data_IF_584572201852
#
_entry.id   IF_584572201852
#
_cell.length_a   1.000
_cell.length_b   1.000
_cell.length_c   1.000
_cell.angle_alpha   90.00
_cell.angle_beta   90.00
_cell.angle_gamma   90.00
#
_symmetry.space_group_name_H-M   'P 1'
#
loop_
_entity.id
_entity.type
_entity.pdbx_description
1 polymer ?
#
# COMPACT_ATOMS: atom_id res chain seq x y z
N UNK A 1 20.98 -8.06 -11.92
CA UNK A 1 21.64 -7.60 -11.09
C UNK A 1 20.78 -7.40 -9.62
N UNK A 2 20.64 -8.30 -8.75
CA UNK A 2 20.04 -8.08 -7.54
C UNK A 2 20.41 -6.43 -7.30
N UNK A 3 20.34 -5.34 -7.07
CA UNK A 3 20.74 -4.37 -6.14
C UNK A 3 19.94 -4.22 -5.08
N UNK A 4 20.75 -3.65 -4.17
CA UNK A 4 20.50 -3.37 -2.23
C UNK A 4 19.47 -3.52 -2.10
N UNK A 5 18.76 -3.93 -1.02
CA UNK A 5 17.38 -3.68 -0.92
C UNK A 5 17.54 -3.03 0.46
N UNK A 6 16.74 -1.91 0.71
CA UNK A 6 16.20 -1.68 2.20
C UNK A 6 15.22 -2.17 2.81
N UNK A 7 14.76 -2.31 4.21
CA UNK A 7 13.29 -2.59 4.79
C UNK A 7 13.60 -1.38 5.36
N UNK A 8 12.49 -1.22 5.46
CA UNK A 8 12.10 -0.01 6.26
C UNK A 8 10.65 -0.58 7.73
N UNK A 9 10.84 -0.44 8.48
CA UNK A 9 9.95 -0.99 9.27
C UNK A 9 9.39 0.42 10.43
N UNK A 10 9.95 1.91 10.07
CA UNK A 10 9.09 2.95 10.37
C UNK A 10 8.27 3.32 10.46
N UNK A 11 7.17 4.03 11.22
CA UNK A 11 6.02 4.23 11.60
C UNK A 11 5.29 5.20 12.37
N UNK A 12 4.45 5.99 12.36
CA UNK A 12 3.40 6.61 12.97
C UNK A 12 2.16 6.39 13.27
N UNK A 13 2.05 5.92 13.97
CA UNK A 13 0.84 5.01 13.49
C UNK A 13 -0.74 5.72 14.02
N UNK A 14 -0.02 6.79 15.33
CA UNK A 14 -1.09 7.98 15.93
C UNK A 14 -1.30 8.85 14.73
N UNK A 15 -0.53 9.20 13.58
CA UNK A 15 -0.37 10.10 12.80
C UNK A 15 -0.32 9.84 11.04
N UNK A 16 -1.42 9.66 10.50
CA UNK A 16 -1.50 8.59 9.23
C UNK A 16 -1.05 9.76 8.12
N UNK A 17 -1.02 11.05 8.22
CA UNK A 17 -0.63 11.89 7.76
C UNK A 17 0.98 11.74 7.53
N UNK A 18 1.60 11.72 8.49
CA UNK A 18 3.06 11.79 8.32
C UNK A 18 3.26 10.36 7.71
N UNK A 19 2.71 9.40 8.03
CA UNK A 19 3.01 8.16 7.89
C UNK A 19 3.12 8.18 6.18
N UNK A 20 1.52 8.48 5.46
CA UNK A 20 2.22 8.71 3.86
C UNK A 20 2.49 9.81 3.42
N UNK A 21 2.91 10.90 4.03
CA UNK A 21 4.02 12.10 3.81
C UNK A 21 4.97 11.09 3.31
N UNK A 22 6.17 9.94 4.76
CA UNK A 22 7.07 9.21 4.42
C UNK A 22 6.71 8.28 3.48
N UNK A 23 5.61 8.16 3.83
CA UNK A 23 5.53 6.76 2.23
C UNK A 23 5.75 7.41 0.70
N UNK A 24 5.18 8.89 0.18
CA UNK A 24 5.52 9.33 -0.82
C UNK A 24 6.93 9.78 -0.78
N UNK A 25 7.72 10.11 0.22
CA UNK A 25 8.89 10.99 0.33
C UNK A 25 9.60 9.67 -0.19
N UNK A 26 9.68 8.75 0.18
CA UNK A 26 10.50 7.53 -0.11
C UNK A 26 10.31 7.01 -1.29
N UNK A 27 9.11 6.61 -1.42
CA UNK A 27 9.01 6.51 -3.25
C UNK A 27 9.58 7.69 -4.22
N UNK A 28 9.82 8.51 -3.97
CA UNK A 28 10.23 9.51 -4.95
C UNK A 28 11.56 9.42 -4.55
N UNK A 29 12.79 9.15 -3.08
CA UNK A 29 13.47 9.23 -3.48
C UNK A 29 14.24 8.01 -4.28
N UNK A 30 13.67 7.00 -4.22
CA UNK A 30 14.10 5.64 -4.51
C UNK A 30 13.57 6.03 -6.69
N UNK A 31 12.32 6.84 -6.97
CA UNK A 31 12.24 7.26 -7.89
C UNK A 31 13.80 8.09 -8.70
N UNK A 32 14.44 9.07 -7.90
CA UNK A 32 15.25 10.02 -8.47
C UNK A 32 16.61 9.16 -7.99
N UNK A 33 16.69 7.70 -7.68
CA UNK A 33 18.09 7.08 -7.30
C UNK A 33 18.97 7.37 -5.69
N UNK A 34 18.19 8.26 -4.91
CA UNK A 34 18.61 9.11 -4.02
C UNK A 34 19.11 7.68 -2.92
N UNK A 35 18.08 6.77 -3.30
CA UNK A 35 17.43 5.44 -2.14
C UNK A 35 17.51 4.36 -3.02
N UNK A 36 18.08 3.12 -2.44
CA UNK A 36 17.89 1.66 -3.14
C UNK A 36 16.55 1.10 -2.94
N UNK A 37 16.05 0.53 -3.75
CA UNK A 37 14.65 -0.39 -3.82
C UNK A 37 14.42 -0.52 -2.23
N UNK A 38 13.35 -0.33 -2.10
CA UNK A 38 12.91 0.08 -0.27
C UNK A 38 11.11 -0.75 -0.33
N UNK A 39 11.31 -2.03 0.44
CA UNK A 39 10.69 -2.38 0.82
C UNK A 39 10.18 -1.55 2.65
N UNK A 40 8.73 -0.80 2.66
CA UNK A 40 8.21 -0.56 4.28
C UNK A 40 7.28 -1.29 4.36
N UNK A 41 7.62 -1.84 5.64
CA UNK A 41 5.77 -2.27 6.69
C UNK A 41 5.67 -0.85 7.61
N UNK A 42 4.56 -0.32 7.49
CA UNK A 42 3.75 0.14 9.10
C UNK A 42 1.83 0.19 8.80
N UNK A 43 1.85 0.96 9.87
CA UNK A 43 0.33 0.94 10.30
C UNK A 43 0.10 2.41 10.86
N UNK A 44 -1.43 2.50 11.06
CA UNK A 44 -1.93 3.39 11.10
C UNK A 44 -3.35 3.16 12.29
N UNK A 45 -3.41 4.39 13.04
CA UNK A 45 -3.95 3.90 14.35
C UNK A 45 -5.67 3.58 14.13
N UNK A 46 -6.28 4.96 13.37
CA UNK A 46 -7.68 5.43 12.86
C UNK A 46 -8.00 5.86 11.75
N UNK A 47 -7.55 5.61 10.65
CA UNK A 47 -7.75 6.76 9.61
C UNK A 47 -8.69 5.86 8.48
N UNK A 48 -9.28 6.93 7.73
CA UNK A 48 -9.74 6.86 6.37
C UNK A 48 -8.78 7.32 5.12
N UNK A 49 -8.35 6.48 4.49
CA UNK A 49 -7.12 6.69 3.64
C UNK A 49 -8.17 6.73 1.89
N UNK A 50 -8.25 7.80 1.74
CA UNK A 50 -8.86 8.17 0.32
C UNK A 50 -7.96 7.96 -1.35
N UNK A 51 -8.28 7.80 -2.13
CA UNK A 51 -7.58 7.51 -3.30
C UNK A 51 -7.33 9.11 -3.49
N UNK A 52 -6.01 9.74 -4.40
CA UNK A 52 -5.70 10.62 -4.79
C UNK A 52 -6.62 11.51 -5.64
N UNK A 53 -7.57 10.87 -6.38
CA UNK A 53 -8.70 11.28 -7.55
C UNK A 53 -9.74 11.30 -7.00
N UNK A 54 -10.30 10.52 -5.71
CA UNK A 54 -11.47 10.47 -5.20
C UNK A 54 -11.96 11.98 -4.07
N UNK A 55 -13.33 12.09 -4.30
CA UNK A 55 -13.71 13.35 -3.94
C UNK A 55 -14.29 13.05 -2.25
N UNK A 56 -13.67 13.79 -1.42
CA UNK A 56 -13.83 13.29 0.15
C UNK A 56 -15.23 13.00 0.59
N UNK A 57 -16.04 14.09 -0.15
CA UNK A 57 -17.42 14.31 0.46
C UNK A 57 -18.13 13.26 -0.09
N UNK A 58 -17.83 12.34 -1.01
CA UNK A 58 -18.76 11.61 -1.58
C UNK A 58 -18.40 9.85 -1.33
N UNK A 59 -16.92 10.06 -0.52
CA UNK A 59 -16.35 8.88 -0.11
C UNK A 59 -16.51 8.76 1.50
N UNK A 60 -16.94 9.79 2.36
CA UNK A 60 -16.66 9.77 3.69
C UNK A 60 -17.71 10.69 4.31
N UNK A 61 -18.10 10.17 5.32
CA UNK A 61 -19.09 10.92 6.34
C UNK A 61 -18.14 11.38 6.64
N UNK A 62 -17.56 12.82 6.76
CA UNK A 62 -16.54 13.45 7.90
C UNK A 62 -17.18 13.98 9.08
N UNK A 63 -18.29 14.04 9.19
CA UNK A 63 -18.63 14.33 10.52
C UNK A 63 -19.14 13.10 11.84
N UNK A 64 -19.07 11.83 11.43
CA UNK A 64 -19.16 10.34 12.07
C UNK A 64 -17.54 10.22 12.01
N UNK A 65 -16.37 10.15 11.29
CA UNK A 65 -15.06 10.17 11.38
C UNK A 65 -14.66 11.09 12.43
N UNK A 66 -14.91 12.46 12.21
CA UNK A 66 -14.45 13.17 13.35
C UNK A 66 -15.26 12.49 15.05
N UNK A 67 -16.38 12.45 15.10
CA UNK A 67 -16.87 12.50 16.41
C UNK A 67 -16.47 10.75 16.69
N UNK A 68 -15.82 9.69 15.54
CA UNK A 68 -15.30 8.48 16.32
C UNK A 68 -13.98 8.71 16.32
N UNK A 69 -13.03 9.68 16.33
CA UNK A 69 -11.65 10.19 16.20
C UNK A 69 -10.77 9.60 15.22
N UNK A 70 -11.58 9.22 13.93
CA UNK A 70 -11.12 8.85 12.56
C UNK A 70 -10.22 9.60 11.41
N UNK A 71 -9.31 9.91 11.64
CA UNK A 71 -8.76 10.56 10.59
C UNK A 71 -9.16 10.57 9.14
N UNK A 72 -9.44 11.60 8.22
CA UNK A 72 -9.00 11.54 7.04
C UNK A 72 -8.06 11.57 5.79
N UNK A 73 -7.72 11.09 5.36
CA UNK A 73 -6.52 11.81 4.28
C UNK A 73 -6.20 11.04 3.02
N UNK A 74 -5.76 11.54 2.40
CA UNK A 74 -5.33 11.45 0.75
C UNK A 74 -3.92 11.00 0.41
N UNK A 75 -4.01 10.03 0.51
CA UNK A 75 -2.96 9.35 -0.27
C UNK A 75 -2.34 9.90 -1.92
N UNK A 76 -1.13 9.65 -2.26
CA UNK A 76 -0.59 10.11 -3.92
C UNK A 76 -1.16 9.15 -4.78
N UNK A 77 -1.52 8.01 -4.22
CA UNK A 77 -1.46 7.08 -5.77
C UNK A 77 -3.62 6.81 -6.07
N UNK A 78 -3.79 6.22 -6.70
CA UNK A 78 -5.13 5.85 -7.35
C UNK A 78 -5.80 5.32 -6.43
N UNK A 79 -7.42 4.80 -6.62
CA UNK A 79 -7.62 3.64 -6.47
C UNK A 79 -8.76 4.18 -5.52
N UNK A 80 -9.88 3.20 -4.64
CA UNK A 80 -10.67 3.41 -3.37
C UNK A 80 -10.22 4.50 -1.86
N UNK A 81 -11.45 4.26 -1.65
CA UNK A 81 -11.18 4.73 -0.02
C UNK A 81 -11.07 3.32 0.61
N UNK A 82 -10.23 3.30 1.60
CA UNK A 82 -9.90 2.09 2.51
C UNK A 82 -9.93 2.59 4.21
N UNK A 83 -10.31 2.05 4.99
CA UNK A 83 -10.27 2.15 6.36
C UNK A 83 -9.50 1.75 7.02
N UNK A 84 -8.08 2.26 7.78
CA UNK A 84 -7.20 1.81 8.84
C UNK A 84 -7.31 1.43 10.14
N UNK A 85 -6.84 0.78 10.87
CA UNK A 85 -6.88 0.53 11.91
C UNK A 85 -5.22 0.08 12.40
N UNK A 86 -5.03 -0.54 13.66
CA UNK A 86 -3.81 -0.87 14.26
C UNK A 86 -3.72 -2.25 14.17
N UNK A 87 -4.28 -2.77 13.68
CA UNK A 87 -4.77 -4.56 13.47
C UNK A 87 -4.81 -4.59 12.10
N UNK A 88 -4.53 -3.41 11.10
CA UNK A 88 -3.97 -3.56 9.71
C UNK A 88 -2.49 -3.63 9.44
N UNK A 89 -2.03 -4.32 9.20
CA UNK A 89 -0.82 -4.13 8.66
C UNK A 89 -0.54 -3.20 7.02
N UNK A 90 -0.03 -2.57 6.66
CA UNK A 90 0.40 -1.41 5.50
C UNK A 90 2.11 -1.97 4.52
N UNK A 91 2.24 -2.03 3.44
CA UNK A 91 3.22 -2.60 2.84
C UNK A 91 3.36 -1.28 2.02
N UNK A 92 4.69 -0.99 1.71
CA UNK A 92 4.75 -0.68 0.37
C UNK A 92 6.38 -0.93 -0.07
N UNK A 93 6.30 -1.03 -1.39
CA UNK A 93 7.31 -1.34 -2.40
C UNK A 93 7.78 -0.14 -3.43
N UNK A 94 8.69 0.30 -2.93
CA UNK A 94 8.83 1.34 -4.10
C UNK A 94 10.68 0.76 -5.11
N UNK A 95 10.32 0.75 -6.38
CA UNK A 95 11.52 0.44 -7.13
C UNK A 95 11.78 1.53 -8.39
N UNK A 96 13.06 1.80 -8.42
CA UNK A 96 13.94 2.78 -9.66
C UNK A 96 13.31 2.39 -10.80
N UNK A 97 13.18 2.81 -12.07
CA UNK A 97 12.92 2.05 -12.52
C UNK A 97 14.67 1.72 -14.09
N UNK A 98 15.21 1.38 -14.64
CA UNK A 98 14.13 -0.13 -14.65
C UNK A 98 13.78 -1.08 -14.02
N UNK A 99 12.55 -1.55 -13.26
CA UNK A 99 12.43 -2.39 -12.55
C UNK A 99 12.30 -3.93 -12.70
N UNK A 100 12.72 -5.28 -11.52
CA UNK A 100 12.46 -6.06 -11.80
C UNK A 100 11.74 -6.84 -12.74
N UNK A 101 10.43 -6.18 -12.30
CA UNK A 101 9.06 -6.25 -13.04
C UNK A 101 8.81 -6.53 -13.84
N UNK A 102 8.73 -7.51 -15.12
CA UNK A 102 8.68 -7.31 -16.87
C UNK A 102 7.35 -6.73 -17.32
N UNK A 103 8.18 -5.72 -18.15
CA UNK A 103 7.01 -4.54 -18.74
C UNK A 103 6.77 -3.84 -17.75
N UNK A 104 5.85 -2.56 -18.73
CA UNK A 104 5.91 -1.45 -17.83
C UNK A 104 4.43 -0.86 -18.29
N UNK A 105 4.23 -1.65 -16.95
CA UNK A 105 2.40 -1.51 -16.48
C UNK A 105 2.49 -2.25 -15.22
N UNK A 106 1.41 -1.56 -14.31
CA UNK A 106 0.71 -1.09 -13.03
C UNK A 106 0.25 -2.66 -12.72
N UNK A 107 -0.74 -3.00 -13.80
CA UNK A 107 -1.44 -4.14 -13.62
C UNK A 107 -0.25 -5.82 -13.51
N UNK A 108 0.83 -5.70 -13.95
CA UNK A 108 1.40 -6.46 -13.92
C UNK A 108 2.56 -6.71 -12.52
N UNK A 109 2.53 -5.31 -11.99
CA UNK A 109 3.28 -5.06 -11.19
C UNK A 109 2.40 -5.57 -9.70
N UNK A 110 1.27 -5.23 -9.99
CA UNK A 110 0.29 -5.56 -8.51
C UNK A 110 0.27 -7.52 -9.07
N UNK A 111 0.02 -7.69 -10.13
CA UNK A 111 0.20 -9.14 -10.02
C UNK A 111 1.25 -9.99 -9.51
N UNK A 112 2.58 -9.62 -9.74
CA UNK A 112 3.86 -9.63 -9.28
C UNK A 112 4.36 -9.76 -7.81
N UNK A 113 3.30 -8.31 -7.35
CA UNK A 113 3.55 -8.09 -5.71
C UNK A 113 2.57 -8.74 -4.91
N UNK A 114 1.12 -9.13 -5.64
CA UNK A 114 0.34 -10.07 -5.22
C UNK A 114 0.78 -11.24 -4.93
N UNK A 115 1.40 -11.82 -5.83
CA UNK A 115 1.71 -13.48 -5.67
C UNK A 115 2.88 -13.54 -4.80
N UNK A 116 3.93 -12.83 -4.89
CA UNK A 116 4.62 -12.40 -3.58
C UNK A 116 4.03 -12.11 -2.20
N UNK A 117 3.00 -11.86 -1.76
CA UNK A 117 2.66 -11.79 -0.48
C UNK A 117 1.88 -13.51 -0.59
N UNK A 118 0.95 -13.34 -1.62
CA UNK A 118 0.31 -14.96 -1.74
C UNK A 118 1.40 -15.75 -1.24
N UNK A 119 2.32 -16.12 -2.02
CA UNK A 119 3.64 -16.81 -1.33
C UNK A 119 4.15 -17.06 0.22
N UNK A 120 3.81 -15.41 0.62
CA UNK A 120 4.33 -15.05 2.03
C UNK A 120 3.21 -16.05 3.08
N UNK A 121 1.91 -15.78 2.73
CA UNK A 121 0.55 -16.17 3.56
C UNK A 121 0.92 -17.81 3.31
N UNK A 122 0.90 -18.42 1.97
CA UNK A 122 1.19 -19.71 2.38
C UNK A 122 2.27 -20.07 2.89
N UNK A 123 3.18 -19.82 3.15
CA UNK A 123 4.60 -20.45 4.61
C UNK A 123 3.92 -20.09 6.04
N UNK A 124 2.76 -18.85 5.95
CA UNK A 124 2.20 -19.00 7.22
C UNK A 124 0.81 -20.37 7.20
N UNK A 125 0.53 -21.17 6.83
CA UNK A 125 -0.27 -21.84 6.10
C UNK A 125 -2.00 -21.48 5.79
N UNK A 126 -1.94 -20.19 5.48
CA UNK A 126 -2.90 -19.34 4.95
C UNK A 126 -3.01 -19.43 3.05
N UNK A 127 -4.12 -20.65 2.82
CA UNK A 127 -4.60 -20.40 1.19
C UNK A 127 -4.94 -19.17 0.75
N UNK A 128 -4.63 -18.48 0.72
CA UNK A 128 -4.85 -17.11 -0.26
C UNK A 128 -4.78 -17.09 -2.08
N UNK A 129 -5.15 -15.95 -2.58
CA UNK A 129 -5.14 -15.88 -3.91
C UNK A 129 -5.08 -14.68 -4.69
N UNK A 130 -4.47 -14.49 -5.15
CA UNK A 130 -4.14 -13.00 -6.17
C UNK A 130 -5.14 -12.89 -6.51
N UNK A 131 -6.46 -11.73 -6.58
CA UNK A 131 -7.77 -11.71 -7.62
C UNK A 131 -7.53 -10.22 -8.47
N UNK A 132 -6.88 -10.25 -9.99
CA UNK A 132 -7.16 -9.31 -10.42
C UNK A 132 -8.56 -8.28 -10.15
N UNK A 133 -8.68 -7.08 -9.91
CA UNK A 133 -6.92 -5.88 -10.45
C UNK A 133 -5.85 -6.13 -9.81
N UNK A 134 -6.27 -6.05 -8.24
CA UNK A 134 -5.27 -5.87 -7.33
C UNK A 134 -5.48 -6.36 -6.12
N UNK A 135 -6.53 -7.15 -6.21
CA UNK A 135 -7.17 -8.02 -4.53
C UNK A 135 -6.27 -9.24 -4.37
N UNK A 136 -5.91 -9.50 -2.99
CA UNK A 136 -5.72 -10.64 -2.40
C UNK A 136 -7.35 -11.51 -1.61
N UNK A 137 -7.11 -12.34 -1.44
CA UNK A 137 -8.79 -13.17 -0.79
C UNK A 137 -8.04 -14.56 -0.27
N UNK A 138 -8.99 -14.61 0.50
CA UNK A 138 -8.90 -16.04 1.16
C UNK A 138 -10.23 -16.60 1.50
N UNK A 139 -10.66 -17.84 0.86
CA UNK A 139 -12.11 -17.97 0.39
C UNK A 139 -12.83 -17.38 -0.31
N UNK A 140 -12.67 -16.60 -1.03
CA UNK A 140 -13.44 -15.61 -2.26
C UNK A 140 -13.76 -14.69 -1.08
N UNK A 141 -13.37 -14.05 0.08
CA UNK A 141 -12.99 -12.73 1.09
C UNK A 141 -11.84 -11.98 0.78
N UNK A 142 -11.69 -10.76 0.10
CA UNK A 142 -10.54 -9.72 0.14
C UNK A 142 -10.02 -9.72 1.56
N UNK A 143 -9.11 -9.71 1.79
CA UNK A 143 -8.03 -9.68 3.09
C UNK A 143 -6.74 -8.71 2.51
N UNK A 144 -6.63 -7.89 1.68
CA UNK A 144 -5.90 -7.00 1.24
C UNK A 144 -6.40 -6.51 -0.15
N UNK A 145 -6.25 -5.23 -0.45
CA UNK A 145 -6.25 -4.24 -1.79
C UNK A 145 -5.36 -3.38 -1.95
N UNK A 146 -4.25 -3.50 -2.82
CA UNK A 146 -2.54 -2.59 -3.51
C UNK A 146 -3.51 -1.87 -4.33
N UNK A 147 -2.53 -0.59 -4.29
CA UNK A 147 -2.65 0.22 -5.50
C UNK A 147 -1.48 0.87 -5.48
N UNK A 148 -1.06 1.98 -6.41
CA UNK A 148 0.32 2.17 -6.60
C UNK A 148 0.09 3.60 -7.82
N UNK A 149 1.44 3.75 -8.57
CA UNK A 149 1.91 4.27 -9.11
C UNK A 149 2.89 4.08 -10.36
N UNK A 150 2.89 4.41 -11.81
CA UNK A 150 3.84 4.05 -12.42
C UNK A 150 4.25 5.30 -13.08
N UNK A 151 5.48 5.53 -13.10
CA UNK A 151 6.27 6.95 -14.11
C UNK A 151 7.17 6.60 -14.70
N UNK A 152 8.10 7.65 -16.01
CA UNK A 152 9.55 7.27 -16.19
C UNK A 152 10.44 6.68 -15.31
N UNK A 153 10.28 7.24 -13.69
CA UNK A 153 11.66 6.90 -13.06
C UNK A 153 11.11 6.02 -11.98
N UNK A 154 9.94 5.23 -11.54
CA UNK A 154 9.34 5.01 -10.24
C UNK A 154 8.46 4.02 -10.94
N UNK A 155 8.21 2.71 -10.31
CA UNK A 155 6.98 1.75 -10.22
C UNK A 155 6.54 1.81 -8.52
N UNK A 156 5.84 2.00 -8.06
CA UNK A 156 5.23 2.08 -6.71
C UNK A 156 4.19 1.22 -6.49
N UNK A 157 4.39 0.43 -5.74
CA UNK A 157 2.95 -0.38 -5.28
C UNK A 157 2.88 -0.66 -3.21
N UNK A 158 1.85 -0.16 -3.02
CA UNK A 158 1.56 -0.31 -1.66
C UNK A 158 0.17 -0.92 -1.73
N UNK A 159 -0.33 -1.76 -0.23
CA UNK A 159 -1.86 -2.46 0.08
C UNK A 159 -1.76 -2.39 1.37
N UNK A 160 -2.73 -2.92 2.18
CA UNK A 160 -3.09 -2.85 3.21
C UNK A 160 -4.01 -4.19 3.60
N UNK A 161 -2.76 -4.84 4.60
CA UNK A 161 -3.63 -6.21 4.82
C UNK A 161 -4.21 -6.65 6.05
N UNK A 162 -5.79 -6.80 6.32
CA UNK A 162 -6.93 -7.13 7.14
C UNK A 162 -6.24 -8.26 7.73
N UNK A 163 -5.29 -8.24 9.01
CA UNK A 163 -4.67 -9.01 10.35
C UNK A 163 -5.71 -9.29 10.99
N UNK A 164 -6.45 -8.44 11.59
CA UNK A 164 -7.36 -7.93 13.21
C UNK A 164 -8.37 -6.70 12.68
N UNK A 165 -8.48 -6.47 11.84
CA UNK A 165 -9.39 -5.03 11.68
C UNK A 165 -10.73 -5.22 12.17
N UNK A 166 -11.02 -4.30 13.23
CA UNK A 166 -12.52 -3.90 13.90
C UNK A 166 -13.58 -3.93 12.84
#
# INVERSE_FOLDING_TARGET
MSGEWRLLEVEWPEDPYLNLAAEEAIARAVGEGVAPTTLRFWRNANAVVIGAFQCASLEVRSRECLRHGVKVVRRFTGGGAVYHDIRNLNFAVSFRKPSPIPGDSIMKAYEAVGKAIVSGFGKLGVEAEFVPINDIQVRGRKICGMAGTLSRSLLFVHGCILVGSN
#
